data_IF_718696318399
#
_entry.id   IF_718696318399
#
_cell.length_a   1.000
_cell.length_b   1.000
_cell.length_c   1.000
_cell.angle_alpha   90.00
_cell.angle_beta   90.00
_cell.angle_gamma   90.00
#
_symmetry.space_group_name_H-M   'P 1'
#
loop_
_entity.id
_entity.type
_entity.pdbx_description
1 polymer ?
#
# COMPACT_ATOMS: atom_id res chain seq x y z
N UNK A 1 -66.61 18.09 -51.57
CA UNK A 1 -66.10 17.15 -50.56
C UNK A 1 -64.81 17.40 -51.05
N UNK A 2 -63.78 17.41 -50.04
CA UNK A 2 -62.76 17.56 -49.89
C UNK A 2 -62.14 16.86 -49.34
N UNK A 3 -61.51 15.56 -49.73
CA UNK A 3 -60.39 14.73 -49.31
C UNK A 3 -59.20 15.58 -48.98
N UNK A 4 -58.94 15.02 -47.68
CA UNK A 4 -57.56 15.70 -46.97
C UNK A 4 -56.51 15.24 -48.08
N UNK A 5 -54.97 15.64 -47.77
CA UNK A 5 -53.98 14.77 -48.40
C UNK A 5 -53.34 14.30 -47.49
N UNK A 6 -53.49 13.39 -47.26
CA UNK A 6 -52.34 12.15 -46.10
C UNK A 6 -50.91 12.63 -46.05
N UNK A 7 -50.45 13.43 -44.49
CA UNK A 7 -49.28 13.24 -44.35
C UNK A 7 -48.47 12.23 -44.31
N UNK A 8 -47.25 12.33 -44.89
CA UNK A 8 -46.49 11.65 -44.51
C UNK A 8 -46.17 11.20 -43.36
N UNK A 9 -45.80 9.70 -42.84
CA UNK A 9 -45.41 9.80 -41.49
C UNK A 9 -43.68 9.82 -41.93
N UNK A 10 -43.49 10.86 -40.75
CA UNK A 10 -41.84 11.00 -40.79
C UNK A 10 -41.57 9.49 -40.03
N UNK A 11 -40.98 8.51 -40.65
CA UNK A 11 -39.96 7.68 -40.64
C UNK A 11 -38.69 8.06 -39.81
N UNK A 12 -38.98 8.47 -38.77
CA UNK A 12 -37.74 9.38 -38.03
C UNK A 12 -37.10 7.39 -37.27
N UNK A 13 -36.26 7.48 -38.00
CA UNK A 13 -35.44 6.01 -37.63
C UNK A 13 -34.87 6.92 -35.97
N UNK A 14 -35.23 6.43 -34.92
CA UNK A 14 -34.69 6.96 -33.71
C UNK A 14 -33.68 6.26 -33.80
N UNK A 15 -32.66 5.10 -33.85
CA UNK A 15 -31.79 4.02 -33.38
C UNK A 15 -30.41 4.38 -33.70
N UNK A 16 -30.38 6.18 -33.41
CA UNK A 16 -28.78 6.24 -32.96
C UNK A 16 -28.79 6.68 -31.58
N UNK A 17 -29.23 6.13 -30.28
CA UNK A 17 -28.91 5.90 -29.15
C UNK A 17 -27.60 6.06 -28.56
N UNK A 18 -27.26 7.58 -28.60
CA UNK A 18 -25.87 8.04 -28.03
C UNK A 18 -25.47 7.61 -26.74
N UNK A 19 -24.85 6.76 -26.63
CA UNK A 19 -24.15 5.91 -25.95
C UNK A 19 -23.02 6.58 -25.35
N UNK A 20 -22.79 7.19 -24.08
CA UNK A 20 -22.07 7.29 -23.18
C UNK A 20 -21.03 6.32 -22.28
N UNK A 21 -19.96 6.10 -22.06
CA UNK A 21 -19.82 4.97 -21.39
C UNK A 21 -18.40 5.43 -20.55
N UNK A 22 -18.45 4.93 -19.36
CA UNK A 22 -17.23 5.87 -18.42
C UNK A 22 -16.45 4.00 -18.08
N UNK A 23 -15.14 4.14 -17.19
CA UNK A 23 -14.77 3.05 -16.57
C UNK A 23 -14.01 3.67 -15.40
N UNK A 24 -13.70 2.52 -14.51
CA UNK A 24 -13.10 2.89 -13.13
C UNK A 24 -11.76 2.42 -13.49
N UNK A 25 -10.32 2.44 -13.50
CA UNK A 25 -9.05 1.88 -13.30
C UNK A 25 -8.65 1.92 -11.95
N UNK A 26 -8.30 0.45 -11.71
CA UNK A 26 -7.72 0.82 -10.13
C UNK A 26 -6.60 0.19 -10.47
N UNK A 27 -5.13 0.36 -10.32
CA UNK A 27 -3.76 -0.15 -10.74
C UNK A 27 -2.91 -0.34 -9.38
N UNK A 28 -2.27 -1.24 -9.69
CA UNK A 28 -1.11 -1.69 -8.21
C UNK A 28 0.24 -1.40 -8.57
N UNK A 29 0.88 -0.26 -7.87
CA UNK A 29 2.10 -0.16 -8.12
C UNK A 29 2.99 -0.87 -7.25
N UNK A 30 3.98 -1.94 -7.31
CA UNK A 30 4.63 -2.86 -6.52
C UNK A 30 5.96 -2.19 -6.53
N UNK A 31 6.96 -2.64 -5.41
CA UNK A 31 7.78 -2.26 -5.15
C UNK A 31 8.56 -3.19 -3.79
N UNK A 32 9.70 -2.92 -3.50
CA UNK A 32 10.47 -3.89 -2.64
C UNK A 32 11.88 -3.15 -2.01
N UNK A 33 12.14 -3.10 -0.56
CA UNK A 33 13.24 -2.28 -0.29
C UNK A 33 13.82 -3.54 1.06
N UNK A 34 14.92 -3.21 0.99
CA UNK A 34 15.97 -4.36 1.62
C UNK A 34 16.21 -3.27 2.53
N UNK A 35 16.04 -3.52 3.78
CA UNK A 35 16.75 -2.91 5.28
C UNK A 35 17.73 -4.08 5.72
N UNK A 36 19.28 -3.43 5.57
CA UNK A 36 20.08 -4.51 6.45
C UNK A 36 20.49 -3.90 7.75
N UNK A 37 20.67 -4.76 8.70
CA UNK A 37 21.38 -3.94 9.88
C UNK A 37 22.55 -5.27 10.17
N UNK A 38 23.84 -4.50 10.19
CA UNK A 38 24.79 -4.83 10.58
C UNK A 38 25.43 -4.85 11.81
N UNK A 39 26.01 -5.90 12.71
CA UNK A 39 26.23 -5.71 13.73
C UNK A 39 24.90 -6.13 15.07
N UNK A 40 23.48 -6.49 14.66
CA UNK A 40 22.86 -6.59 14.99
C UNK A 40 22.67 -6.76 16.65
N UNK A 41 23.54 -7.71 17.15
CA UNK A 41 23.82 -8.43 18.16
C UNK A 41 24.31 -7.33 19.46
N UNK A 42 24.79 -6.04 18.67
CA UNK A 42 25.32 -4.68 19.06
C UNK A 42 24.02 -3.64 19.89
N UNK A 43 22.67 -3.72 18.40
CA UNK A 43 21.75 -2.91 18.49
C UNK A 43 20.86 -4.02 19.56
N UNK A 44 20.78 -5.36 19.75
CA UNK A 44 20.09 -5.77 20.85
C UNK A 44 20.37 -5.07 22.47
N UNK A 45 19.41 -4.65 23.04
CA UNK A 45 19.62 -4.45 24.67
C UNK A 45 19.35 -2.76 24.70
N UNK A 46 19.35 -1.91 23.18
CA UNK A 46 18.97 -0.70 23.55
C UNK A 46 17.80 -0.16 24.38
N UNK A 47 16.99 -1.24 24.70
CA UNK A 47 15.84 -0.80 25.25
C UNK A 47 14.70 -0.89 24.84
N UNK A 48 13.28 -1.46 25.13
CA UNK A 48 12.12 -1.49 24.70
C UNK A 48 11.58 -0.20 24.18
N UNK A 49 10.89 -0.12 22.91
CA UNK A 49 10.74 0.98 22.45
C UNK A 49 11.59 2.03 21.41
N UNK A 50 12.45 1.40 21.51
CA UNK A 50 13.90 1.91 20.95
C UNK A 50 14.22 1.46 19.59
N UNK A 51 13.83 2.17 18.32
CA UNK A 51 13.66 1.97 17.12
C UNK A 51 15.13 2.53 16.69
N UNK A 52 15.70 1.32 15.02
CA UNK A 52 16.40 1.94 14.37
C UNK A 52 15.65 2.16 12.87
N UNK A 53 15.59 3.23 12.20
CA UNK A 53 14.93 3.65 10.97
C UNK A 53 15.64 3.54 9.89
N UNK A 54 15.29 2.82 9.14
CA UNK A 54 16.01 2.78 7.31
C UNK A 54 16.05 3.86 6.50
N UNK A 55 16.64 3.95 5.90
CA UNK A 55 16.64 5.09 4.79
C UNK A 55 15.21 5.43 3.84
N UNK A 56 14.72 6.72 3.82
CA UNK A 56 13.51 6.58 2.44
C UNK A 56 13.64 5.69 1.48
N UNK A 57 12.58 5.28 0.87
CA UNK A 57 12.11 4.60 0.08
C UNK A 57 10.88 4.89 -0.66
N UNK A 58 11.17 4.67 -1.94
CA UNK A 58 9.41 5.24 -3.15
C UNK A 58 9.12 4.06 -3.62
N UNK A 59 8.11 4.05 -3.09
CA UNK A 59 6.65 2.71 -4.23
C UNK A 59 5.61 3.43 -4.47
N UNK A 60 5.07 3.63 -5.24
CA UNK A 60 3.56 4.02 -5.98
C UNK A 60 3.53 5.76 -6.04
N UNK A 61 4.70 6.26 -5.81
CA UNK A 61 5.40 7.92 -5.93
C UNK A 61 5.21 8.38 -4.29
N UNK A 62 5.02 7.62 -3.20
CA UNK A 62 5.01 7.72 -1.98
C UNK A 62 6.18 7.64 -0.95
N UNK A 63 6.76 7.83 -0.40
CA UNK A 63 7.93 7.62 0.59
C UNK A 63 7.60 7.15 1.72
N UNK A 64 8.45 5.80 2.29
CA UNK A 64 8.28 4.90 3.32
C UNK A 64 9.05 5.18 3.99
N UNK A 65 9.32 4.77 5.60
CA UNK A 65 10.39 4.52 6.29
C UNK A 65 10.17 2.94 6.86
N UNK A 66 11.53 1.83 7.31
CA UNK A 66 10.75 1.32 8.31
C UNK A 66 11.53 1.24 9.71
N UNK A 67 10.55 0.97 10.84
CA UNK A 67 11.42 1.41 12.02
C UNK A 67 11.26 -0.14 12.52
N UNK A 68 12.19 -0.60 13.34
CA UNK A 68 12.79 -2.13 13.58
C UNK A 68 13.18 -1.88 14.98
N UNK A 69 12.51 -2.42 15.62
CA UNK A 69 12.94 -2.59 17.26
C UNK A 69 13.03 -4.05 17.27
N UNK A 70 14.15 -3.98 18.31
CA UNK A 70 15.19 -5.18 18.30
C UNK A 70 14.84 -6.08 19.96
N UNK A 71 14.29 -4.75 20.74
CA UNK A 71 13.79 -5.17 22.10
C UNK A 71 12.46 -5.18 22.46
N UNK A 72 11.35 -5.19 21.07
CA UNK A 72 10.10 -5.40 20.79
C UNK A 72 9.98 -2.85 20.82
N UNK A 73 8.20 -3.24 20.31
CA UNK A 73 7.81 -2.13 20.67
C UNK A 73 7.22 -1.25 21.80
N UNK A 74 6.65 -2.36 22.49
CA UNK A 74 6.18 -1.66 24.01
C UNK A 74 6.67 -2.87 25.33
N UNK A 75 6.18 -2.31 25.91
CA UNK A 75 6.16 -3.45 27.00
C UNK A 75 5.68 -5.06 26.92
N UNK A 76 4.39 -4.91 26.38
CA UNK A 76 3.55 -6.29 25.91
C UNK A 76 4.46 -6.94 25.05
N UNK A 77 5.33 -6.60 24.41
CA UNK A 77 5.99 -6.97 23.22
C UNK A 77 7.66 -6.98 23.47
N UNK A 78 8.39 -7.19 24.78
CA UNK A 78 9.41 -7.20 24.67
C UNK A 78 9.87 -8.81 24.40
N UNK A 79 9.93 -9.48 24.48
CA UNK A 79 9.59 -10.93 23.85
C UNK A 79 10.45 -11.29 22.64
N UNK A 80 9.79 -10.30 21.83
CA UNK A 80 9.81 -10.31 20.24
C UNK A 80 10.35 -9.08 19.48
N UNK A 81 10.68 -9.10 18.13
CA UNK A 81 11.44 -8.08 17.06
C UNK A 81 10.11 -7.51 16.92
N UNK A 82 10.28 -5.90 16.98
CA UNK A 82 9.03 -5.78 16.22
C UNK A 82 9.40 -4.70 14.65
N UNK A 83 8.62 -4.78 13.90
CA UNK A 83 8.73 -4.20 12.45
C UNK A 83 7.62 -3.87 12.40
N UNK A 84 7.70 -2.02 11.72
CA UNK A 84 6.82 -1.39 10.89
C UNK A 84 6.70 -0.54 9.78
N UNK A 85 5.94 -0.65 8.64
CA UNK A 85 6.21 -0.15 7.57
C UNK A 85 5.64 1.34 8.04
N UNK A 86 5.88 2.44 8.27
CA UNK A 86 5.36 3.66 8.17
C UNK A 86 5.95 5.08 6.57
N UNK A 87 4.61 5.22 6.53
CA UNK A 87 4.44 6.21 5.52
C UNK A 87 4.53 7.72 6.07
N UNK A 88 5.49 8.02 4.97
CA UNK A 88 6.08 9.42 5.69
C UNK A 88 5.76 10.57 4.00
N UNK A 89 4.73 10.52 3.38
CA UNK A 89 4.31 11.84 2.42
C UNK A 89 3.12 12.17 2.93
N UNK A 90 2.78 13.24 2.94
CA UNK A 90 1.68 13.70 3.16
C UNK A 90 0.06 13.23 2.24
N UNK A 91 -0.71 13.32 2.76
CA UNK A 91 -2.05 12.20 1.89
C UNK A 91 -2.51 11.22 3.12
N UNK A 92 -2.90 10.20 2.16
CA UNK A 92 -3.28 8.90 2.46
C UNK A 92 -2.80 8.00 1.12
N UNK A 93 -2.09 6.44 1.74
CA UNK A 93 -1.96 5.79 0.61
C UNK A 93 -2.79 4.41 1.21
N UNK A 94 -3.20 3.80 0.14
CA UNK A 94 -3.43 2.28 0.43
C UNK A 94 -2.44 1.02 0.41
N UNK A 95 -1.64 0.60 0.92
CA UNK A 95 -0.99 -0.42 0.79
C UNK A 95 -1.05 -1.49 0.92
N UNK A 96 -0.76 -2.55 -0.22
CA UNK A 96 -0.37 -4.27 0.33
C UNK A 96 0.90 -4.82 0.66
N UNK A 97 1.07 -4.93 1.78
CA UNK A 97 2.82 -5.39 2.14
C UNK A 97 2.60 -6.53 3.16
N UNK A 98 3.80 -7.32 2.65
CA UNK A 98 4.40 -8.03 3.06
C UNK A 98 6.04 -7.91 4.01
N UNK A 99 6.33 -8.47 5.29
CA UNK A 99 7.55 -7.97 5.58
C UNK A 99 7.94 -9.37 6.21
N UNK A 100 9.20 -9.77 5.58
CA UNK A 100 10.45 -10.66 5.66
C UNK A 100 11.57 -10.57 6.46
N UNK A 101 11.82 -11.31 7.53
CA UNK A 101 13.19 -10.88 8.33
C UNK A 101 13.83 -12.25 8.00
N UNK A 102 15.03 -11.90 7.02
CA UNK A 102 15.89 -12.36 7.03
C UNK A 102 16.85 -13.56 7.77
N UNK A 103 17.33 -14.77 7.70
CA UNK A 103 18.58 -14.84 8.38
C UNK A 103 19.91 -14.10 8.13
N UNK A 104 20.88 -14.74 8.98
CA UNK A 104 22.05 -13.77 8.96
C UNK A 104 22.92 -14.08 7.96
N UNK A 105 22.69 -15.24 6.62
CA UNK A 105 23.02 -15.35 5.74
C UNK A 105 22.13 -15.00 4.70
N UNK A 106 20.86 -14.36 4.82
CA UNK A 106 19.99 -13.91 3.34
C UNK A 106 19.16 -14.93 3.01
N UNK A 107 20.03 -16.45 3.14
CA UNK A 107 18.90 -17.56 2.85
C UNK A 107 17.73 -18.27 3.08
N UNK A 108 17.64 -17.86 4.41
CA UNK A 108 16.50 -18.58 5.06
C UNK A 108 15.70 -17.07 5.63
N UNK A 109 13.79 -17.56 5.48
CA UNK A 109 13.06 -16.48 5.93
C UNK A 109 13.34 -16.89 7.41
N UNK A 110 13.25 -16.11 8.59
CA UNK A 110 13.44 -16.49 10.12
C UNK A 110 11.89 -16.10 10.35
N UNK A 111 11.45 -14.91 9.72
CA UNK A 111 10.03 -14.41 10.52
C UNK A 111 9.36 -14.39 9.30
N UNK A 112 8.43 -13.96 9.45
CA UNK A 112 6.88 -13.75 8.21
C UNK A 112 6.23 -12.99 8.70
N UNK A 113 5.50 -11.72 8.61
CA UNK A 113 4.35 -11.19 8.38
C UNK A 113 3.57 -11.33 7.61
N UNK A 114 2.43 -12.14 7.54
CA UNK A 114 1.65 -12.48 6.30
C UNK A 114 1.14 -10.99 5.46
N UNK A 115 0.77 -11.35 4.43
CA UNK A 115 0.46 -10.10 3.65
C UNK A 115 -1.13 -9.73 3.80
N UNK A 116 -0.89 -8.13 4.29
CA UNK A 116 -1.95 -7.62 4.88
C UNK A 116 -2.40 -6.08 3.94
N UNK A 117 -3.30 -5.40 3.59
CA UNK A 117 -3.82 -4.73 3.08
C UNK A 117 -3.81 -3.71 4.27
N UNK A 118 -3.49 -2.12 4.25
CA UNK A 118 -3.98 -1.21 5.72
C UNK A 118 -4.07 -0.05 4.41
N UNK A 119 -3.96 1.05 5.13
CA UNK A 119 -4.47 2.51 5.35
C UNK A 119 -3.60 3.47 5.75
N UNK A 120 -2.71 3.82 5.27
CA UNK A 120 -1.45 4.44 5.75
C UNK A 120 -1.79 5.74 5.67
N UNK A 121 -1.86 7.03 6.71
CA UNK A 121 -1.57 8.62 6.93
C UNK A 121 -0.68 8.95 7.63
N UNK A 122 -0.32 10.40 7.53
CA UNK A 122 0.67 10.73 8.22
C UNK A 122 0.34 10.82 9.99
N UNK A 123 -1.26 10.76 10.01
CA UNK A 123 -1.62 11.01 12.19
C UNK A 123 -1.69 9.71 12.21
N UNK A 124 -1.71 8.48 11.61
CA UNK A 124 -1.37 7.07 12.39
C UNK A 124 -0.16 5.87 11.54
N UNK A 125 0.41 6.88 11.53
CA UNK A 125 2.04 6.23 10.94
C UNK A 125 3.31 6.29 11.98
#
# INVERSE_FOLDING_TARGET
>A
SVKRPRVPRSDIDTDHKIMSSSKSIYETVEGSHEYKIEGYSLAKGMGVGKSMTSGRFTVGGYEWVIHFYPDGYDQANVEYVSVFASFVSPGEARALFELKLLDQGGNRIHGLHPRSSQTFNTKNG
#
